data_IF_861564528106
#
_entry.id   IF_861564528106
#
_cell.length_a   1.000
_cell.length_b   1.000
_cell.length_c   1.000
_cell.angle_alpha   90.00
_cell.angle_beta   90.00
_cell.angle_gamma   90.00
#
_symmetry.space_group_name_H-M   'P 1'
#
loop_
_entity.id
_entity.type
_entity.pdbx_description
1 polymer ?
#
# COMPACT_ATOMS: atom_id res chain seq x y z
N UNK A 1 14.51 -1.30 -17.63
CA UNK A 1 13.46 -0.41 -17.63
C UNK A 1 12.53 -1.36 -16.51
N UNK A 2 12.11 -0.30 -15.10
CA UNK A 2 10.87 -1.06 -13.99
C UNK A 2 9.22 -1.08 -14.98
N UNK A 3 9.51 -2.36 -14.62
CA UNK A 3 7.53 -2.88 -14.79
C UNK A 3 6.87 -1.79 -14.14
N UNK A 4 5.43 -1.74 -15.28
CA UNK A 4 4.39 -0.97 -14.20
C UNK A 4 4.02 -1.73 -13.78
N UNK A 5 2.65 -1.25 -13.03
CA UNK A 5 2.12 -2.70 -12.10
C UNK A 5 1.73 -3.47 -12.74
N UNK A 6 0.98 -2.75 -13.84
CA UNK A 6 -0.29 -4.08 -14.91
C UNK A 6 0.70 -5.38 -15.49
N UNK A 7 2.18 -5.12 -15.63
CA UNK A 7 2.94 -6.09 -16.24
C UNK A 7 3.70 -6.53 -14.80
N UNK A 8 3.21 -6.56 -13.55
CA UNK A 8 3.94 -7.05 -12.52
C UNK A 8 2.76 -8.03 -11.62
N UNK A 9 1.94 -7.10 -11.81
CA UNK A 9 0.67 -7.82 -10.34
C UNK A 9 0.55 -9.06 -10.79
N UNK A 10 0.95 -9.92 -11.73
CA UNK A 10 0.73 -11.47 -11.42
C UNK A 10 1.77 -11.88 -10.86
N UNK A 11 2.77 -11.43 -10.26
CA UNK A 11 4.16 -11.93 -10.17
C UNK A 11 3.56 -12.01 -8.20
N UNK A 12 2.47 -11.53 -7.80
CA UNK A 12 1.90 -11.86 -6.20
C UNK A 12 0.57 -12.47 -6.20
N UNK A 13 0.20 -13.62 -5.39
CA UNK A 13 -0.91 -13.94 -5.08
C UNK A 13 -1.93 -13.13 -4.91
N UNK A 14 -1.47 -12.08 -3.62
CA UNK A 14 -2.85 -11.53 -2.74
C UNK A 14 -3.15 -10.23 -3.36
N UNK A 15 -1.94 -9.51 -3.85
CA UNK A 15 -1.53 -7.83 -3.94
C UNK A 15 -2.63 -7.32 -4.84
N UNK A 16 -3.15 -6.64 -4.54
CA UNK A 16 -3.93 -6.00 -5.52
C UNK A 16 -3.91 -4.58 -5.26
N UNK A 17 -3.49 -3.46 -6.42
CA UNK A 17 -3.47 -1.97 -5.58
C UNK A 17 -4.73 -1.52 -6.85
N UNK A 18 -5.99 -0.54 -5.97
CA UNK A 18 -6.66 0.56 -6.87
C UNK A 18 -5.79 1.37 -7.74
N UNK A 19 -6.68 1.90 -8.70
CA UNK A 19 -6.44 2.21 -9.60
C UNK A 19 -5.05 3.60 -9.25
N UNK A 20 -5.54 4.17 -8.19
CA UNK A 20 -4.86 5.20 -7.68
C UNK A 20 -3.63 5.10 -7.21
N UNK A 21 -3.83 3.87 -6.56
CA UNK A 21 -2.62 3.18 -5.61
C UNK A 21 -1.82 2.61 -7.12
N UNK A 22 -2.13 1.83 -8.23
CA UNK A 22 -0.92 1.45 -9.48
C UNK A 22 -0.20 2.23 -10.26
N UNK A 23 -1.08 3.94 -9.82
CA UNK A 23 -0.78 4.77 -10.77
C UNK A 23 0.27 5.60 -10.18
N UNK A 24 0.23 5.63 -8.58
CA UNK A 24 1.50 5.55 -7.57
C UNK A 24 2.58 5.25 -7.64
N UNK A 25 2.24 3.73 -7.71
CA UNK A 25 3.32 2.78 -8.17
C UNK A 25 4.34 2.73 -9.09
N UNK A 26 3.36 3.73 -10.13
CA UNK A 26 4.23 3.56 -11.67
C UNK A 26 4.84 4.92 -11.82
N UNK A 27 4.50 5.89 -10.95
CA UNK A 27 5.43 7.02 -10.71
C UNK A 27 6.59 6.77 -9.65
N UNK A 28 6.28 5.94 -9.12
CA UNK A 28 7.58 5.76 -8.23
C UNK A 28 9.14 5.90 -9.04
N UNK A 29 10.08 6.42 -8.74
CA UNK A 29 11.43 5.81 -8.74
C UNK A 29 11.90 4.40 -8.89
N UNK A 30 12.50 4.31 -9.97
CA UNK A 30 13.09 2.49 -10.09
C UNK A 30 13.85 1.94 -9.30
N UNK A 31 14.64 3.01 -8.20
CA UNK A 31 15.19 2.70 -7.01
C UNK A 31 14.20 2.21 -5.95
N UNK A 32 13.12 2.73 -5.49
CA UNK A 32 12.18 3.41 -4.62
C UNK A 32 10.89 2.23 -5.59
N UNK A 33 10.99 1.62 -6.37
CA UNK A 33 9.99 0.82 -6.66
C UNK A 33 10.69 -0.36 -6.10
N UNK A 34 12.18 -0.69 -6.37
CA UNK A 34 12.70 -2.55 -6.13
C UNK A 34 12.26 -2.04 -4.68
N UNK A 35 11.94 -1.37 -3.88
CA UNK A 35 12.32 -1.45 -2.26
C UNK A 35 10.39 -1.67 -1.71
N UNK A 36 9.38 -1.09 -2.93
CA UNK A 36 8.20 -1.76 -2.45
C UNK A 36 8.02 -2.84 -2.88
N UNK A 37 8.66 -3.50 -4.38
CA UNK A 37 8.41 -4.64 -4.13
C UNK A 37 8.78 -5.85 -3.39
N UNK A 38 9.87 -5.49 -2.24
CA UNK A 38 10.52 -6.00 -1.95
C UNK A 38 9.45 -6.68 -0.27
N UNK A 39 8.68 -5.23 -0.03
CA UNK A 39 8.01 -4.73 0.82
C UNK A 39 6.41 -5.76 0.79
N UNK A 40 6.30 -5.83 -0.74
CA UNK A 40 5.02 -6.54 -1.58
C UNK A 40 5.22 -8.05 -1.49
N UNK A 41 6.71 -8.13 -1.76
CA UNK A 41 7.23 -10.31 -1.64
C UNK A 41 6.30 -10.54 -0.04
N UNK A 42 7.46 -9.70 1.03
CA UNK A 42 7.12 -10.14 2.47
C UNK A 42 5.26 -10.05 2.72
N UNK A 43 4.59 -8.85 2.42
CA UNK A 43 3.49 -8.58 2.66
C UNK A 43 2.03 -9.95 1.73
N UNK A 44 2.86 -10.40 0.56
CA UNK A 44 2.26 -11.30 -0.31
C UNK A 44 2.03 -12.42 1.13
N UNK A 45 3.53 -13.02 1.73
CA UNK A 45 3.45 -13.50 2.11
C UNK A 45 2.28 -13.67 3.84
N UNK A 46 2.97 -12.66 4.27
CA UNK A 46 2.38 -12.17 5.62
C UNK A 46 1.35 -11.14 5.62
N UNK A 47 0.35 -10.94 5.40
CA UNK A 47 -0.24 -9.74 5.31
C UNK A 47 -0.52 -9.18 6.50
N UNK A 48 0.20 -9.55 8.20
CA UNK A 48 0.14 -8.70 8.96
C UNK A 48 1.41 -8.46 9.59
N UNK A 49 1.96 -8.14 8.49
CA UNK A 49 3.43 -7.25 8.82
C UNK A 49 3.04 -5.50 9.09
N UNK A 50 2.07 -5.46 8.76
CA UNK A 50 2.32 -3.66 8.98
C UNK A 50 1.01 -3.58 10.33
N UNK A 51 1.66 -2.41 10.27
CA UNK A 51 0.59 -1.57 11.95
C UNK A 51 -0.77 -1.46 11.43
N UNK A 52 -1.78 -1.64 12.23
CA UNK A 52 -3.07 -0.84 12.19
C UNK A 52 -3.01 0.54 12.44
N UNK A 53 -3.64 1.52 11.91
CA UNK A 53 -3.96 2.62 11.41
C UNK A 53 -4.88 3.48 12.92
N UNK A 54 -6.20 2.82 13.05
CA UNK A 54 -7.46 3.21 13.77
C UNK A 54 -7.74 4.95 13.22
N UNK A 55 -7.67 5.64 14.20
CA UNK A 55 -7.84 7.07 13.74
C UNK A 55 -6.61 7.86 13.96
N UNK A 56 -5.87 8.80 12.81
CA UNK A 56 -5.24 9.33 12.43
C UNK A 56 -5.32 10.88 12.28
N UNK A 57 -5.06 11.93 12.58
CA UNK A 57 -5.67 13.16 12.56
C UNK A 57 -6.91 13.88 12.62
N UNK A 58 -7.61 13.04 12.93
CA UNK A 58 -9.35 13.07 12.67
C UNK A 58 -9.57 12.41 11.63
N UNK A 59 -9.10 11.27 11.32
CA UNK A 59 -9.11 10.38 10.03
C UNK A 59 -9.64 9.02 10.52
N UNK A 60 -10.24 8.80 9.83
CA UNK A 60 -11.09 7.21 10.89
C UNK A 60 -10.44 6.05 9.24
N UNK A 61 -9.22 5.62 9.82
CA UNK A 61 -8.81 4.78 9.03
C UNK A 61 -8.97 3.03 10.09
N UNK A 62 -9.99 3.00 10.14
CA UNK A 62 -9.75 1.71 11.06
C UNK A 62 -10.58 0.58 10.02
N UNK A 63 -9.45 -0.79 9.74
CA UNK A 63 -9.49 -1.97 8.95
C UNK A 63 -7.97 -1.18 7.99
N UNK A 64 -7.83 0.26 8.05
CA UNK A 64 -6.23 0.10 7.38
C UNK A 64 -5.04 0.04 7.99
N UNK A 65 -4.02 -0.56 7.25
CA UNK A 65 -2.45 -0.83 7.75
C UNK A 65 -1.37 0.16 7.21
N UNK A 66 -0.32 0.36 7.67
CA UNK A 66 0.64 0.88 7.16
C UNK A 66 1.83 0.12 6.79
N UNK A 67 2.80 -0.13 6.23
CA UNK A 67 4.30 -0.59 5.77
C UNK A 67 5.00 0.52 5.38
N UNK A 68 5.90 0.24 6.26
CA UNK A 68 7.39 1.32 5.52
C UNK A 68 7.71 0.30 4.21
N UNK A 69 8.67 1.32 3.39
CA UNK A 69 9.45 0.92 2.56
C UNK A 69 10.52 2.01 2.71
N UNK A 70 12.04 2.02 2.09
CA UNK A 70 12.58 2.37 2.39
C UNK A 70 13.19 3.03 3.05
N UNK A 71 13.50 2.40 4.81
CA UNK A 71 13.41 3.11 5.93
C UNK A 71 12.57 3.90 6.53
N UNK A 72 11.30 3.78 6.15
CA UNK A 72 10.21 4.70 6.41
C UNK A 72 10.16 5.93 5.62
N UNK A 73 11.08 5.92 4.54
CA UNK A 73 10.68 7.12 3.69
C UNK A 73 9.30 7.04 2.77
N UNK A 74 8.96 5.88 3.05
CA UNK A 74 7.36 6.04 1.85
C UNK A 74 6.85 4.89 2.26
N UNK A 75 5.54 5.32 2.78
CA UNK A 75 4.31 4.76 3.66
C UNK A 75 3.61 3.82 2.18
N UNK A 76 3.31 2.53 2.39
CA UNK A 76 2.12 1.51 1.87
C UNK A 76 1.03 1.47 2.63
N UNK A 77 -0.28 2.19 2.45
CA UNK A 77 -1.54 1.20 3.03
C UNK A 77 -2.37 0.91 2.68
N UNK A 78 -2.73 -0.23 3.14
CA UNK A 78 -3.67 -1.35 2.75
C UNK A 78 -4.79 -1.59 3.67
N UNK A 79 -5.91 -2.38 2.94
CA UNK A 79 -6.54 -3.35 3.96
C UNK A 79 -6.44 -4.82 3.61
N UNK A 80 -7.46 -5.81 4.09
CA UNK A 80 -7.60 -6.85 4.20
C UNK A 80 -8.70 -7.09 3.94
N UNK A 81 -9.31 -7.26 3.13
CA UNK A 81 -10.31 -7.99 2.16
C UNK A 81 -10.63 -9.35 3.21
N UNK A 82 -11.40 -10.08 3.49
CA UNK A 82 -11.74 -11.55 3.90
C UNK A 82 -10.90 -11.03 5.20
N UNK A 83 -10.57 -10.70 6.46
CA UNK A 83 -9.52 -10.69 7.64
C UNK A 83 -9.37 -11.72 7.62
N UNK A 84 -10.84 -13.20 7.73
CA UNK A 84 -10.47 -14.22 8.07
C UNK A 84 -9.53 -15.23 7.61
N UNK A 85 -9.64 -15.26 6.15
CA UNK A 85 -9.05 -16.07 5.56
C UNK A 85 -8.08 -15.06 4.45
N UNK A 86 -8.03 -14.02 4.63
CA UNK A 86 -6.41 -13.23 4.12
C UNK A 86 -6.63 -13.41 3.13
N UNK A 87 -7.71 -12.95 1.50
CA UNK A 87 -7.73 -13.66 0.23
C UNK A 87 -7.03 -12.72 -0.76
N UNK A 88 -7.12 -11.53 -0.35
CA UNK A 88 -7.10 -10.18 -0.75
C UNK A 88 -6.47 -9.04 -0.37
N UNK A 89 -5.59 -8.75 -0.52
CA UNK A 89 -4.36 -7.38 0.46
C UNK A 89 -4.44 -6.31 -0.33
N UNK A 90 -5.17 -5.25 -0.37
CA UNK A 90 -6.02 -4.10 -0.99
C UNK A 90 -4.84 -2.98 -0.88
N UNK A 91 -3.86 -2.29 -1.81
CA UNK A 91 -3.63 -1.06 -0.93
C UNK A 91 -3.84 0.13 -2.02
N UNK A 92 -4.11 0.96 -0.78
CA UNK A 92 -5.14 2.09 -1.30
C UNK A 92 -4.18 3.38 -1.35
N UNK A 93 -2.95 3.32 -1.18
CA UNK A 93 -2.43 4.27 -1.28
C UNK A 93 -0.52 3.95 -1.05
N UNK A 94 0.18 4.92 -2.49
CA UNK A 94 1.57 4.68 -1.70
C UNK A 94 2.50 5.94 -2.22
N UNK A 95 3.20 6.79 -1.26
CA UNK A 95 3.78 7.77 -1.58
C UNK A 95 4.74 8.00 -0.47
N UNK A 96 5.21 9.82 0.09
CA UNK A 96 6.45 9.70 0.77
C UNK A 96 6.00 9.90 2.35
N UNK A 97 6.67 9.97 3.01
CA UNK A 97 6.09 9.93 4.60
C UNK A 97 6.16 11.72 4.67
N UNK A 98 5.45 12.31 4.51
CA UNK A 98 5.09 13.44 4.35
C UNK A 98 4.10 14.33 5.01
N UNK A 99 3.62 14.94 6.05
CA UNK A 99 2.75 15.85 5.95
C UNK A 99 1.34 14.50 6.27
N UNK A 100 1.56 13.70 6.63
CA UNK A 100 0.54 12.94 6.26
C UNK A 100 -0.17 12.30 5.00
N UNK A 101 0.40 12.75 3.89
CA UNK A 101 -0.57 12.80 2.77
C UNK A 101 -0.89 11.64 2.01
N UNK A 102 -0.60 10.39 2.83
CA UNK A 102 -1.01 9.39 2.11
C UNK A 102 -2.54 8.84 2.34
N UNK A 103 -2.23 9.27 3.92
CA UNK A 103 -3.36 8.76 4.89
C UNK A 103 -4.73 9.84 4.86
N UNK A 104 -4.39 11.11 3.96
CA UNK A 104 -5.10 11.68 3.94
C UNK A 104 -5.51 11.28 1.94
N UNK A 105 -4.84 11.39 1.15
CA UNK A 105 -5.53 10.50 -0.02
C UNK A 105 -6.01 9.55 -0.10
N UNK A 106 -5.78 8.68 1.26
CA UNK A 106 -6.86 7.21 1.44
C UNK A 106 -7.74 7.14 1.69
N UNK A 107 -7.76 8.51 2.67
CA UNK A 107 -9.24 8.58 3.53
C UNK A 107 -10.03 9.58 2.45
N UNK A 108 -9.56 10.60 1.52
CA UNK A 108 -10.57 11.09 0.75
C UNK A 108 -10.97 9.69 -0.47
N UNK A 109 -9.59 9.03 -0.60
CA UNK A 109 -10.40 7.56 -1.96
C UNK A 109 -11.61 6.87 -0.92
N UNK A 110 -11.62 6.68 0.41
CA UNK A 110 -12.66 5.97 1.10
C UNK A 110 -13.47 6.49 0.97
N UNK A 111 -13.51 8.00 0.78
CA UNK A 111 -15.12 8.62 0.96
C UNK A 111 -15.24 9.29 -0.22
N UNK A 112 -14.59 8.96 -1.25
CA UNK A 112 -15.13 9.48 -2.64
C UNK A 112 -15.97 8.89 -3.18
#
# INVERSE_FOLDING_TARGET
MAKKWEDKKDEFDRIQLIPEAAEEYNNLDGSIRVEVDKKFIKLDKNPFIGFPLGNKANMDLTGFYKLYACGKAVRIVYRLLTPEKVEIIEVWGIGKRENMEVYKDVDNRKNG
#
